data_IF_520869747757
#
_entry.id   IF_520869747757
#
_cell.length_a   1.000
_cell.length_b   1.000
_cell.length_c   1.000
_cell.angle_alpha   90.00
_cell.angle_beta   90.00
_cell.angle_gamma   90.00
#
_symmetry.space_group_name_H-M   'P 1'
#
loop_
_entity.id
_entity.type
_entity.pdbx_description
1 polymer ?
#
# COMPACT_ATOMS: atom_id res chain seq x y z
N UNK A 1 -10.26 -47.97 23.44
CA UNK A 1 -11.29 -47.38 23.48
C UNK A 1 -10.31 -46.19 22.45
N UNK A 2 -10.03 -45.85 21.19
CA UNK A 2 -9.66 -44.38 20.60
C UNK A 2 -10.79 -44.13 19.20
N UNK A 3 -11.21 -43.00 19.59
CA UNK A 3 -12.53 -42.33 18.49
C UNK A 3 -11.50 -41.36 17.71
N UNK A 4 -11.73 -41.96 16.36
CA UNK A 4 -10.63 -41.77 15.37
C UNK A 4 -12.06 -40.00 15.28
N UNK A 5 -11.26 -39.30 15.53
CA UNK A 5 -11.67 -37.93 14.98
C UNK A 5 -11.32 -37.74 13.63
N UNK A 6 -12.48 -37.90 12.61
CA UNK A 6 -12.08 -37.22 11.16
C UNK A 6 -11.84 -35.98 10.96
N UNK A 7 -10.90 -35.77 10.64
CA UNK A 7 -10.51 -33.98 10.20
C UNK A 7 -11.38 -33.96 9.31
N UNK A 8 -11.94 -32.31 9.06
CA UNK A 8 -12.82 -31.96 8.62
C UNK A 8 -12.01 -31.95 6.83
N UNK A 9 -13.30 -32.84 5.79
CA UNK A 9 -12.19 -32.82 4.35
C UNK A 9 -12.75 -31.33 4.01
N UNK A 10 -12.25 -30.15 3.43
CA UNK A 10 -12.77 -28.93 3.03
C UNK A 10 -13.15 -29.83 2.04
N UNK A 11 -14.30 -29.41 1.66
CA UNK A 11 -15.24 -29.70 0.90
C UNK A 11 -14.79 -29.30 -0.87
N UNK A 12 -14.09 -28.44 -1.23
CA UNK A 12 -13.07 -27.55 -2.46
C UNK A 12 -12.80 -26.19 -2.10
N UNK A 13 -12.28 -26.07 -3.29
CA UNK A 13 -11.34 -24.80 -2.69
C UNK A 13 -12.83 -23.66 -2.58
N UNK A 14 -12.85 -22.49 -1.90
CA UNK A 14 -13.64 -21.50 -1.94
C UNK A 14 -13.32 -20.41 -3.23
N UNK A 15 -13.77 -20.96 -4.17
CA UNK A 15 -13.47 -19.79 -5.95
C UNK A 15 -14.58 -18.49 -5.45
N UNK A 16 -14.01 -17.51 -5.19
CA UNK A 16 -15.16 -16.27 -5.02
C UNK A 16 -14.85 -15.51 -6.73
N UNK A 17 -15.80 -15.30 -7.65
CA UNK A 17 -15.37 -14.26 -8.67
C UNK A 17 -15.33 -12.70 -8.31
N UNK A 18 -14.31 -12.30 -7.87
CA UNK A 18 -14.08 -10.64 -7.64
C UNK A 18 -14.64 -10.09 -9.17
N UNK A 19 -15.73 -9.25 -9.31
CA UNK A 19 -16.03 -9.03 -10.20
C UNK A 19 -15.54 -7.39 -10.08
N UNK A 20 -14.30 -7.01 -10.71
CA UNK A 20 -14.09 -5.45 -10.95
C UNK A 20 -14.47 -5.43 -11.77
N UNK A 21 -14.73 -4.22 -12.10
CA UNK A 21 -15.41 -3.53 -13.24
C UNK A 21 -13.55 -2.55 -14.19
N UNK A 22 -13.91 -2.35 -15.15
CA UNK A 22 -12.58 -1.48 -16.13
C UNK A 22 -12.55 -0.35 -15.81
N UNK A 23 -13.14 0.18 -15.29
CA UNK A 23 -13.30 1.55 -14.52
C UNK A 23 -12.40 1.32 -12.91
N UNK A 24 -12.55 0.63 -12.31
CA UNK A 24 -12.00 0.10 -11.17
C UNK A 24 -10.39 0.04 -11.38
N UNK A 25 -10.54 -0.72 -12.32
CA UNK A 25 -9.23 -1.25 -12.64
C UNK A 25 -8.24 -0.24 -13.16
N UNK A 26 -8.85 0.61 -14.15
CA UNK A 26 -8.20 2.00 -14.50
C UNK A 26 -8.04 2.78 -13.51
N UNK A 27 -8.42 2.72 -12.40
CA UNK A 27 -8.60 3.95 -11.35
C UNK A 27 -7.30 3.19 -10.36
N UNK A 28 -6.97 2.09 -10.11
CA UNK A 28 -5.93 1.41 -9.82
C UNK A 28 -4.65 1.39 -9.92
N UNK A 29 -4.77 1.46 -11.11
CA UNK A 29 -3.18 1.66 -12.13
C UNK A 29 -2.88 2.34 -12.41
N UNK A 30 -3.69 3.93 -12.36
CA UNK A 30 -3.30 5.43 -12.47
C UNK A 30 -3.10 5.59 -10.81
N UNK A 31 -3.53 5.10 -9.66
CA UNK A 31 -2.92 5.63 -8.14
C UNK A 31 -1.51 4.82 -8.27
N UNK A 32 -1.36 3.55 -8.36
CA UNK A 32 0.13 2.91 -9.18
C UNK A 32 0.89 3.59 -9.31
N UNK A 33 0.84 3.97 -10.54
CA UNK A 33 1.18 4.76 -11.61
C UNK A 33 2.21 6.36 -10.83
N UNK A 34 1.14 6.76 -9.97
CA UNK A 34 1.29 8.26 -9.78
C UNK A 34 2.29 7.74 -8.39
N UNK A 35 1.97 6.91 -7.52
CA UNK A 35 2.57 6.88 -6.55
C UNK A 35 3.93 6.07 -6.45
N UNK A 36 4.24 5.47 -7.99
CA UNK A 36 5.48 5.14 -8.19
C UNK A 36 6.42 6.05 -8.73
N UNK A 37 5.87 7.05 -9.73
CA UNK A 37 6.65 8.60 -9.98
C UNK A 37 7.15 9.17 -8.83
N UNK A 38 7.08 9.18 -7.37
CA UNK A 38 7.40 9.42 -6.26
C UNK A 38 7.96 8.40 -5.69
N UNK A 39 8.00 7.15 -5.53
CA UNK A 39 8.85 5.84 -5.31
C UNK A 39 7.99 5.58 -4.19
N UNK A 40 6.85 5.86 -3.66
CA UNK A 40 5.91 5.59 -2.61
C UNK A 40 5.31 4.69 -2.65
N UNK A 41 5.88 3.42 -2.20
CA UNK A 41 5.63 2.01 -2.05
C UNK A 41 4.06 1.30 -1.61
N UNK A 42 3.43 1.37 -2.34
CA UNK A 42 1.74 0.92 -1.92
C UNK A 42 2.20 -0.48 -1.12
N UNK A 43 1.05 -0.87 0.00
CA UNK A 43 0.74 -1.66 0.15
C UNK A 43 2.15 -2.27 1.76
N UNK A 44 2.91 -1.34 2.11
CA UNK A 44 3.54 -1.45 2.85
C UNK A 44 2.71 -1.39 4.25
N UNK A 45 2.96 -2.98 4.57
CA UNK A 45 1.94 -3.46 6.36
C UNK A 45 2.43 -2.79 7.49
N UNK A 46 3.95 -2.42 7.63
CA UNK A 46 5.03 -2.23 8.77
C UNK A 46 5.53 -1.23 8.90
N UNK A 47 5.89 -0.03 9.61
CA UNK A 47 6.54 0.53 10.07
C UNK A 47 7.27 0.02 11.48
N UNK A 48 8.73 -0.51 11.58
CA UNK A 48 9.44 -0.48 12.63
C UNK A 48 10.09 0.48 13.27
N UNK A 49 10.41 1.07 12.95
CA UNK A 49 11.31 2.51 13.90
C UNK A 49 10.06 4.31 13.21
N UNK A 50 10.44 4.70 14.39
CA UNK A 50 10.29 6.35 14.28
C UNK A 50 10.03 6.89 13.16
N UNK A 51 11.30 6.77 12.43
CA UNK A 51 11.26 7.33 11.03
C UNK A 51 10.86 6.91 10.03
N UNK A 52 10.42 5.61 9.94
CA UNK A 52 10.06 4.60 9.39
C UNK A 52 8.47 5.57 9.30
N UNK A 53 7.99 5.36 10.39
CA UNK A 53 6.37 5.96 10.88
C UNK A 53 6.03 7.36 10.48
N UNK A 54 6.91 8.54 10.45
CA UNK A 54 6.58 10.00 10.09
C UNK A 54 6.97 9.75 8.66
N UNK A 55 7.38 8.61 7.99
CA UNK A 55 7.68 8.84 6.50
C UNK A 55 6.45 8.25 6.17
N UNK A 56 5.94 7.06 6.54
CA UNK A 56 4.53 6.27 6.50
C UNK A 56 3.43 7.51 6.46
N UNK A 57 3.36 8.25 7.25
CA UNK A 57 2.25 9.15 7.43
C UNK A 57 2.43 9.90 6.60
N UNK A 58 3.25 10.75 6.32
CA UNK A 58 4.04 11.69 4.69
C UNK A 58 3.14 10.79 3.59
N UNK A 59 3.46 9.63 3.01
CA UNK A 59 3.11 9.05 2.21
C UNK A 59 1.49 8.24 2.19
N UNK A 60 1.03 8.70 3.28
CA UNK A 60 -0.26 8.05 3.38
C UNK A 60 -1.20 9.58 3.25
N UNK A 61 -0.53 10.35 3.68
CA UNK A 61 -0.92 12.22 3.59
C UNK A 61 -1.25 12.48 1.92
N UNK A 62 -0.12 11.65 1.10
CA UNK A 62 0.12 12.13 0.06
C UNK A 62 -0.46 11.28 -0.94
N UNK A 63 -0.88 10.15 -0.34
CA UNK A 63 -1.79 8.79 -1.05
C UNK A 63 -3.34 9.39 -1.16
N UNK A 64 -3.42 9.60 0.17
CA UNK A 64 -5.53 10.52 0.15
C UNK A 64 -5.28 11.81 -0.26
N UNK A 65 -4.68 12.60 -0.29
CA UNK A 65 -5.08 14.01 -0.74
C UNK A 65 -4.57 14.46 -2.16
N UNK A 66 -3.60 13.96 -2.44
CA UNK A 66 -3.43 13.97 -3.77
C UNK A 66 -3.55 12.81 -4.61
N UNK A 67 -3.13 11.74 -4.45
CA UNK A 67 -2.67 10.46 -5.67
C UNK A 67 -4.52 10.23 -5.85
N UNK A 68 -5.26 9.86 -4.98
CA UNK A 68 -6.91 9.06 -4.71
C UNK A 68 -7.62 10.14 -5.11
N UNK A 69 -7.27 11.42 -5.56
CA UNK A 69 -8.02 12.07 -6.00
C UNK A 69 -7.43 12.95 -7.27
N UNK A 70 -6.67 12.13 -7.55
CA UNK A 70 -6.27 12.85 -9.13
C UNK A 70 -5.49 14.20 -9.57
N UNK A 71 -4.91 14.41 -8.25
CA UNK A 71 -4.43 15.94 -7.82
C UNK A 71 -2.71 15.57 -7.75
N UNK A 72 -2.28 16.85 -8.50
CA UNK A 72 -0.36 17.26 -8.51
C UNK A 72 -0.41 17.19 -6.78
N UNK A 73 0.75 16.58 -6.71
CA UNK A 73 1.68 17.17 -5.46
C UNK A 73 2.75 17.88 -5.14
N UNK A 74 2.04 18.39 -4.35
CA UNK A 74 2.73 19.92 -4.42
C UNK A 74 4.18 19.64 -3.67
N UNK A 75 4.81 20.84 -4.56
CA UNK A 75 6.58 20.61 -4.43
C UNK A 75 7.22 20.23 -2.97
N UNK A 76 6.59 21.23 -2.22
CA UNK A 76 7.38 21.31 -0.54
C UNK A 76 7.15 19.96 0.06
N UNK A 77 5.83 19.41 -0.37
CA UNK A 77 5.47 17.44 -0.01
C UNK A 77 6.72 17.13 -0.25
N UNK A 78 6.66 17.02 -1.63
CA UNK A 78 8.01 16.01 -2.20
C UNK A 78 9.32 16.48 -1.80
N UNK A 79 9.74 17.91 -1.58
CA UNK A 79 11.05 18.00 -1.28
C UNK A 79 10.72 17.03 0.42
N UNK A 80 10.19 17.27 0.84
CA UNK A 80 9.82 16.68 2.44
C UNK A 80 10.20 15.42 2.79
N UNK A 81 9.40 15.07 1.68
CA UNK A 81 9.64 13.22 1.13
C UNK A 81 10.64 12.59 0.89
N UNK A 82 11.18 13.38 -0.06
CA UNK A 82 12.89 12.53 -0.67
C UNK A 82 13.95 13.09 0.63
N UNK A 83 13.71 13.95 1.74
CA UNK A 83 14.44 14.64 2.58
C UNK A 83 14.04 13.43 3.66
N UNK A 84 13.17 13.38 4.25
CA UNK A 84 12.82 11.88 4.84
C UNK A 84 13.45 10.63 4.38
N UNK A 85 12.79 10.26 3.16
CA UNK A 85 13.90 8.85 2.27
C UNK A 85 14.96 8.82 2.24
N UNK A 86 15.70 10.07 2.49
CA UNK A 86 17.20 9.90 2.37
C UNK A 86 17.82 9.30 3.78
N UNK A 87 17.35 10.34 4.62
CA UNK A 87 17.10 10.34 6.00
C UNK A 87 17.39 8.43 6.55
N UNK A 88 16.19 7.86 6.11
CA UNK A 88 16.01 6.44 6.13
C UNK A 88 16.95 5.87 5.66
N UNK A 89 17.79 5.96 4.59
CA UNK A 89 18.41 5.36 3.73
C UNK A 89 19.85 5.43 4.13
N UNK A 90 20.25 6.52 4.56
CA UNK A 90 21.41 6.75 5.69
C UNK A 90 21.44 6.51 6.94
N UNK A 91 20.74 6.30 7.34
CA UNK A 91 20.68 4.97 8.95
C UNK A 91 20.23 4.06 8.62
N UNK A 92 20.09 3.41 7.53
CA UNK A 92 20.15 1.57 7.47
C UNK A 92 21.57 1.24 6.95
#
# INVERSE_FOLDING_TARGET
>A
MEENIKKPKAKEPYAFSVNISEEERAATARREARADELGIKLYLLDANDKIDAELQQLEDYILENFIDLDLDVPEDLKEKYIKLKKILEDNR
#
